data_IF_747066697804
#
_entry.id   IF_747066697804
#
_cell.length_a   1.000
_cell.length_b   1.000
_cell.length_c   1.000
_cell.angle_alpha   90.00
_cell.angle_beta   90.00
_cell.angle_gamma   90.00
#
_symmetry.space_group_name_H-M   'P 1'
#
loop_
_entity.id
_entity.type
_entity.pdbx_description
1 polymer ?
#
# COMPACT_ATOMS: atom_id res chain seq x y z
N UNK A 1 -34.81 34.93 18.47
CA UNK A 1 -34.36 33.45 19.57
C UNK A 1 -32.96 33.70 18.73
N UNK A 2 -31.97 34.11 19.44
CA UNK A 2 -30.89 33.89 18.83
C UNK A 2 -29.94 32.54 18.50
N UNK A 3 -29.70 32.25 17.02
CA UNK A 3 -28.97 31.43 16.09
C UNK A 3 -27.52 31.25 16.63
N UNK A 4 -27.06 32.77 17.27
CA UNK A 4 -25.38 32.78 17.78
C UNK A 4 -25.05 31.76 19.16
N UNK A 5 -26.01 31.13 19.68
CA UNK A 5 -25.70 30.10 20.89
C UNK A 5 -25.02 28.67 20.30
N UNK A 6 -25.03 28.55 19.14
CA UNK A 6 -24.89 27.27 18.85
C UNK A 6 -23.78 26.65 18.56
N UNK A 7 -22.83 27.89 18.73
CA UNK A 7 -21.32 27.66 17.94
C UNK A 7 -20.29 28.19 19.35
N UNK A 8 -21.27 28.35 20.75
CA UNK A 8 -20.71 28.76 21.70
C UNK A 8 -20.28 27.88 22.82
N UNK A 9 -20.66 26.57 22.65
CA UNK A 9 -19.95 25.76 23.15
C UNK A 9 -18.72 25.26 22.78
N UNK A 10 -18.01 25.97 22.77
CA UNK A 10 -16.53 26.31 22.72
C UNK A 10 -15.76 25.74 24.26
N UNK A 11 -15.60 24.34 24.14
CA UNK A 11 -15.75 23.74 24.81
C UNK A 11 -13.96 23.20 25.01
N UNK A 12 -13.65 24.50 26.61
CA UNK A 12 -12.16 24.67 26.92
C UNK A 12 -10.67 24.60 26.25
N UNK A 13 -10.92 24.45 24.50
CA UNK A 13 -9.76 23.91 23.87
C UNK A 13 -10.11 24.75 22.63
N UNK A 14 -11.13 25.29 22.44
CA UNK A 14 -11.29 26.09 21.12
C UNK A 14 -11.87 25.10 19.94
N UNK A 15 -12.20 23.89 19.95
CA UNK A 15 -12.49 23.18 19.10
C UNK A 15 -14.61 23.48 18.86
N UNK A 16 -14.81 23.43 17.84
CA UNK A 16 -16.58 23.53 17.65
C UNK A 16 -16.81 22.21 17.90
N UNK A 17 -18.49 22.36 18.35
CA UNK A 17 -19.20 21.04 18.33
C UNK A 17 -19.32 19.95 17.05
N UNK A 18 -19.33 20.90 15.69
CA UNK A 18 -19.31 20.17 14.61
C UNK A 18 -17.93 19.21 14.43
N UNK A 19 -16.98 20.21 14.90
CA UNK A 19 -15.09 19.34 14.89
C UNK A 19 -15.27 18.12 15.95
N UNK A 20 -15.58 18.48 16.74
CA UNK A 20 -15.85 17.60 18.14
C UNK A 20 -16.43 16.28 17.49
N UNK A 21 -17.78 16.22 17.40
CA UNK A 21 -18.42 15.33 17.08
C UNK A 21 -17.92 14.52 15.28
N UNK A 22 -17.78 15.53 14.50
CA UNK A 22 -16.24 14.84 13.33
C UNK A 22 -15.42 13.80 14.31
N UNK A 23 -14.78 14.24 14.86
CA UNK A 23 -13.92 13.61 15.49
C UNK A 23 -14.15 12.42 16.56
N UNK A 24 -15.19 12.32 17.37
CA UNK A 24 -15.97 11.32 17.98
C UNK A 24 -16.18 10.06 16.60
N UNK A 25 -16.82 10.41 15.63
CA UNK A 25 -17.01 9.66 14.39
C UNK A 25 -15.82 8.93 14.05
N UNK A 26 -15.08 9.77 14.02
CA UNK A 26 -13.71 9.17 12.98
C UNK A 26 -13.61 8.23 14.39
N UNK A 27 -13.06 8.57 15.45
CA UNK A 27 -12.46 7.70 16.87
C UNK A 27 -13.08 6.36 16.76
N UNK A 28 -14.75 6.47 16.38
CA UNK A 28 -15.30 5.18 16.89
C UNK A 28 -15.20 4.43 15.48
N UNK A 29 -15.22 4.85 14.21
CA UNK A 29 -14.75 4.01 13.06
C UNK A 29 -13.29 3.69 12.95
N UNK A 30 -12.56 4.34 13.80
CA UNK A 30 -11.19 3.92 13.70
C UNK A 30 -11.19 2.95 14.85
N UNK A 31 -11.15 2.72 15.81
CA UNK A 31 -11.52 1.59 16.91
C UNK A 31 -12.18 0.61 16.45
N UNK A 32 -13.49 0.59 15.71
CA UNK A 32 -13.60 -0.49 14.80
C UNK A 32 -12.97 -1.55 13.63
N UNK A 33 -12.26 -0.24 12.69
CA UNK A 33 -11.51 -0.99 11.47
C UNK A 33 -10.20 -1.22 12.22
N UNK A 34 -9.53 -0.65 13.48
CA UNK A 34 -8.55 -1.48 14.12
C UNK A 34 -8.88 -2.45 14.44
N UNK A 35 -10.00 -3.30 15.15
CA UNK A 35 -10.52 -3.90 15.63
C UNK A 35 -10.95 -5.29 14.60
N UNK A 36 -10.80 -4.78 13.32
CA UNK A 36 -10.82 -5.54 11.95
C UNK A 36 -9.56 -5.94 11.56
N UNK A 37 -8.60 -5.20 12.03
CA UNK A 37 -6.58 -5.26 10.99
C UNK A 37 -6.21 -5.50 11.96
N UNK A 38 -6.37 -5.85 13.40
CA UNK A 38 -5.63 -6.35 14.29
C UNK A 38 -5.59 -7.99 13.49
N UNK A 39 -6.63 -8.73 12.91
CA UNK A 39 -6.63 -9.83 12.08
C UNK A 39 -6.24 -10.02 11.15
N UNK A 40 -5.86 -9.13 9.72
CA UNK A 40 -5.67 -9.05 9.08
C UNK A 40 -4.63 -7.87 8.24
N UNK A 41 -3.87 -8.02 7.90
CA UNK A 41 -3.07 -7.05 7.16
C UNK A 41 -3.66 -6.15 6.25
N UNK A 42 -4.80 -5.40 6.63
CA UNK A 42 -5.77 -4.49 5.63
C UNK A 42 -5.50 -2.78 6.35
N UNK A 43 -5.08 -2.01 5.33
CA UNK A 43 -4.84 -1.19 6.00
C UNK A 43 -6.68 -0.41 5.99
N UNK A 44 -6.57 0.72 7.32
CA UNK A 44 -7.59 1.73 7.58
C UNK A 44 -7.95 2.57 6.62
N UNK A 45 -9.33 1.99 6.37
CA UNK A 45 -10.01 2.69 4.63
C UNK A 45 -10.63 4.03 4.66
N UNK A 46 -10.37 5.02 5.03
CA UNK A 46 -11.08 6.17 5.33
C UNK A 46 -12.17 6.92 4.15
N UNK A 47 -11.89 6.66 2.99
CA UNK A 47 -12.34 7.41 1.76
C UNK A 47 -12.90 6.05 0.73
N UNK A 48 -14.03 6.55 0.40
CA UNK A 48 -15.04 5.77 -0.59
C UNK A 48 -15.34 6.14 -1.78
N UNK A 49 -15.35 5.67 -2.87
CA UNK A 49 -16.25 6.07 -3.87
C UNK A 49 -17.81 6.06 -4.03
N UNK A 50 -18.13 6.99 -5.12
CA UNK A 50 -19.86 7.18 -5.15
C UNK A 50 -20.25 5.65 -5.46
N UNK A 51 -19.61 4.88 -6.34
CA UNK A 51 -20.01 3.41 -6.64
C UNK A 51 -20.05 2.61 -5.59
N UNK A 52 -19.12 2.80 -5.00
CA UNK A 52 -18.87 2.13 -3.73
C UNK A 52 -19.94 2.27 -2.19
N UNK A 53 -20.19 3.25 -1.94
CA UNK A 53 -21.16 3.90 -0.89
C UNK A 53 -22.40 3.63 -1.69
N UNK A 54 -23.00 3.56 -3.27
CA UNK A 54 -23.92 2.88 -3.42
C UNK A 54 -24.26 1.54 -3.62
N UNK A 55 -23.02 1.03 -3.77
CA UNK A 55 -23.04 -0.55 -3.73
C UNK A 55 -23.62 -0.87 -2.33
N UNK A 56 -22.87 -0.61 -1.25
CA UNK A 56 -23.45 -0.95 0.27
C UNK A 56 -24.73 -0.51 0.32
N UNK A 57 -25.63 0.20 -0.64
CA UNK A 57 -27.11 0.40 -0.37
C UNK A 57 -27.61 0.67 1.42
N UNK A 58 -26.48 1.88 2.22
CA UNK A 58 -26.51 2.48 2.94
C UNK A 58 -27.77 2.98 3.17
N UNK A 59 -29.08 3.17 4.39
CA UNK A 59 -29.91 3.76 4.81
C UNK A 59 -29.85 5.46 4.34
N UNK A 60 -30.45 6.41 4.16
CA UNK A 60 -31.03 7.41 3.82
C UNK A 60 -29.87 8.13 3.00
N UNK A 61 -29.21 7.07 2.00
CA UNK A 61 -28.42 7.57 0.73
C UNK A 61 -29.01 7.11 -0.25
N UNK A 62 -28.52 7.93 -2.00
CA UNK A 62 -29.48 7.87 -3.01
C UNK A 62 -29.33 6.46 -3.92
N UNK A 63 -29.86 5.92 -4.24
CA UNK A 63 -29.50 4.32 -4.74
C UNK A 63 -28.61 4.81 -5.97
N UNK A 64 -28.53 5.65 -6.67
CA UNK A 64 -27.39 5.75 -7.68
C UNK A 64 -26.32 6.86 -7.57
N UNK A 65 -25.01 6.28 -8.35
CA UNK A 65 -24.27 7.41 -8.19
C UNK A 65 -23.95 9.19 -8.12
N UNK A 66 -25.10 9.45 -9.29
CA UNK A 66 -25.17 10.53 -9.68
C UNK A 66 -25.96 11.68 -8.86
N UNK A 67 -26.99 10.32 -8.27
CA UNK A 67 -27.53 10.67 -6.99
C UNK A 67 -27.04 11.23 -5.47
N UNK A 68 -26.24 10.23 -5.40
CA UNK A 68 -24.78 10.33 -4.47
C UNK A 68 -23.83 11.76 -4.57
N UNK A 69 -23.28 11.67 -5.78
CA UNK A 69 -22.54 12.83 -5.92
C UNK A 69 -23.25 14.08 -5.58
N UNK A 70 -24.63 14.24 -6.27
CA UNK A 70 -25.51 15.64 -5.69
C UNK A 70 -25.83 16.07 -4.59
N UNK A 71 -26.40 14.80 -4.22
CA UNK A 71 -26.35 14.88 -2.01
C UNK A 71 -25.15 15.27 -1.88
N UNK A 72 -23.99 14.75 -2.09
CA UNK A 72 -22.97 14.93 -1.04
C UNK A 72 -22.66 16.18 -1.72
N UNK A 73 -22.46 17.29 -2.53
CA UNK A 73 -22.13 18.34 -3.30
C UNK A 73 -23.40 19.41 -2.14
N UNK A 74 -24.92 19.08 -2.54
CA UNK A 74 -25.60 19.99 -1.87
C UNK A 74 -25.14 19.64 -0.06
N UNK A 75 -24.99 18.51 0.49
CA UNK A 75 -24.39 18.34 1.98
C UNK A 75 -23.16 19.06 2.28
N UNK A 76 -22.38 19.23 1.35
CA UNK A 76 -20.69 19.58 1.71
C UNK A 76 -19.77 18.82 1.86
N UNK A 77 -19.60 17.70 1.42
CA UNK A 77 -19.21 16.36 1.99
C UNK A 77 -17.51 16.67 1.78
N UNK A 78 -16.92 16.09 2.70
CA UNK A 78 -15.34 16.02 2.49
C UNK A 78 -15.20 14.83 1.37
N UNK A 79 -14.40 15.35 0.35
CA UNK A 79 -14.10 14.85 -1.16
C UNK A 79 -12.63 14.97 -1.40
N UNK A 80 -11.82 13.67 -1.42
CA UNK A 80 -10.50 13.86 -2.66
C UNK A 80 -10.59 12.95 -3.82
N UNK A 81 -9.79 13.84 -4.50
CA UNK A 81 -9.37 13.03 -5.81
C UNK A 81 -8.37 12.14 -5.63
N UNK A 82 -8.76 11.08 -5.94
CA UNK A 82 -7.88 9.86 -6.08
C UNK A 82 -7.92 9.45 -7.85
N UNK A 83 -6.44 8.82 -7.87
CA UNK A 83 -5.90 8.58 -9.11
C UNK A 83 -6.60 7.22 -9.59
N UNK A 84 -8.06 6.39 -10.12
CA UNK A 84 -8.17 5.06 -10.20
C UNK A 84 -8.09 4.53 -11.98
N UNK A 85 -8.70 3.82 -12.23
CA UNK A 85 -8.05 2.63 -12.99
C UNK A 85 -8.45 3.45 -14.82
N UNK A 86 -9.57 4.01 -14.60
CA UNK A 86 -9.92 4.89 -15.69
C UNK A 86 -9.94 6.31 -15.40
N UNK A 87 -9.10 6.74 -14.59
CA UNK A 87 -8.28 8.12 -14.60
C UNK A 87 -9.12 8.47 -13.31
N UNK A 88 -9.03 9.55 -13.00
CA UNK A 88 -9.44 10.59 -11.62
C UNK A 88 -10.93 10.25 -10.98
N UNK A 89 -10.75 9.78 -9.71
CA UNK A 89 -12.07 9.32 -8.96
C UNK A 89 -12.35 9.80 -8.20
N UNK A 90 -13.58 10.72 -7.81
CA UNK A 90 -14.10 11.16 -6.09
C UNK A 90 -14.02 10.19 -5.48
N UNK A 91 -13.38 10.47 -4.15
CA UNK A 91 -13.99 9.70 -2.96
C UNK A 91 -14.34 10.69 -1.81
N UNK A 92 -15.52 9.97 -1.16
CA UNK A 92 -15.75 11.05 0.10
C UNK A 92 -15.28 10.09 0.95
N UNK A 93 -14.85 10.99 2.21
CA UNK A 93 -14.53 11.04 3.59
C UNK A 93 -15.96 10.29 4.42
N UNK A 94 -15.99 8.98 5.06
CA UNK A 94 -16.67 8.00 6.22
C UNK A 94 -17.43 9.38 6.93
N UNK A 95 -16.78 10.19 7.24
CA UNK A 95 -17.34 10.79 8.46
C UNK A 95 -18.51 12.15 7.89
N UNK A 96 -18.18 12.26 7.02
CA UNK A 96 -19.08 12.83 5.96
C UNK A 96 -20.85 12.34 5.78
N UNK A 97 -20.66 11.07 6.01
CA UNK A 97 -22.21 9.78 5.91
C UNK A 97 -23.09 10.52 6.67
N UNK A 98 -24.32 10.74 6.47
CA UNK A 98 -25.23 11.16 7.14
C UNK A 98 -25.19 9.66 8.32
N UNK A 99 -25.93 10.52 9.90
CA UNK A 99 -25.92 9.21 11.13
C UNK A 99 -26.46 8.29 11.00
N UNK A 100 -27.79 7.63 10.02
CA UNK A 100 -28.18 6.36 9.69
C UNK A 100 -26.96 5.66 9.16
N UNK A 101 -26.06 6.17 7.97
CA UNK A 101 -25.73 5.38 6.68
C UNK A 101 -24.58 5.11 7.68
N UNK A 102 -23.68 6.10 8.16
CA UNK A 102 -22.98 5.72 9.25
C UNK A 102 -23.03 5.00 10.55
N UNK A 103 -23.77 4.64 10.74
CA UNK A 103 -23.98 3.49 11.91
C UNK A 103 -24.05 2.10 10.98
N UNK A 104 -24.66 2.21 10.18
CA UNK A 104 -25.09 0.70 9.32
C UNK A 104 -23.84 0.27 8.77
N UNK A 105 -22.90 1.95 7.99
CA UNK A 105 -21.38 1.65 7.85
C UNK A 105 -20.74 0.54 8.98
N UNK A 106 -20.61 0.93 9.71
CA UNK A 106 -20.10 0.79 10.83
C UNK A 106 -20.40 -0.42 11.74
N UNK A 107 -21.72 -0.57 11.60
CA UNK A 107 -22.03 -2.43 12.36
C UNK A 107 -22.07 -2.99 11.22
N UNK A 108 -21.73 -2.77 9.77
CA UNK A 108 -20.96 -3.50 8.76
C UNK A 108 -19.71 -4.02 9.16
N UNK A 109 -18.95 -3.14 9.12
CA UNK A 109 -17.34 -3.21 9.51
C UNK A 109 -17.27 -4.21 11.11
N UNK A 110 -17.98 -3.87 11.90
CA UNK A 110 -18.28 -4.81 12.98
C UNK A 110 -18.76 -6.44 12.61
N UNK A 111 -19.49 -6.43 12.09
CA UNK A 111 -20.35 -7.62 11.42
C UNK A 111 -18.88 -8.65 10.76
N UNK A 112 -18.72 -7.76 9.33
CA UNK A 112 -17.45 -8.64 9.22
C UNK A 112 -16.42 -9.07 9.61
N UNK A 113 -16.09 -8.26 10.73
CA UNK A 113 -14.57 -8.75 11.93
C UNK A 113 -15.15 -9.77 12.83
N UNK A 114 -16.36 -9.94 12.85
CA UNK A 114 -16.93 -11.35 13.58
C UNK A 114 -16.91 -12.37 12.55
N UNK A 115 -17.32 -12.55 11.47
CA UNK A 115 -17.47 -13.60 10.80
C UNK A 115 -16.33 -13.91 10.24
N UNK A 116 -15.06 -13.02 10.13
CA UNK A 116 -13.33 -13.33 9.50
C UNK A 116 -12.94 -14.01 10.51
N UNK A 117 -13.46 -13.91 12.10
CA UNK A 117 -13.29 -14.72 12.99
C UNK A 117 -13.49 -15.97 13.22
N UNK A 118 -14.74 -16.21 12.95
CA UNK A 118 -15.62 -17.42 12.76
C UNK A 118 -15.11 -18.05 11.68
N UNK A 119 -14.52 -17.41 10.68
CA UNK A 119 -13.91 -18.40 9.46
C UNK A 119 -12.89 -18.68 9.94
N UNK A 120 -11.48 -17.83 10.68
CA UNK A 120 -10.58 -18.12 10.52
C UNK A 120 -10.65 -19.47 11.87
N UNK A 121 -11.23 -19.42 12.67
CA UNK A 121 -11.52 -20.80 13.73
C UNK A 121 -12.27 -21.86 13.03
N UNK A 122 -12.86 -22.03 11.89
CA UNK A 122 -13.14 -23.02 11.33
C UNK A 122 -12.07 -23.53 10.01
N UNK A 123 -11.49 -23.03 9.81
CA UNK A 123 -9.87 -23.09 8.84
C UNK A 123 -9.09 -24.34 10.17
N UNK A 124 -9.01 -25.49 9.62
CA UNK A 124 -8.19 -26.41 10.58
C UNK A 124 -6.54 -25.45 10.65
N UNK A 125 -5.83 -25.57 11.49
CA UNK A 125 -4.11 -24.86 11.27
C UNK A 125 -3.15 -25.72 10.81
N UNK A 126 -3.65 -25.20 9.63
CA UNK A 126 -2.78 -26.04 8.28
C UNK A 126 -1.60 -25.72 8.82
N UNK A 127 -0.24 -25.78 9.15
CA UNK A 127 0.85 -25.38 9.23
C UNK A 127 0.89 -24.56 8.28
N UNK A 128 1.30 -23.20 8.79
CA UNK A 128 2.18 -22.58 7.42
C UNK A 128 2.75 -22.73 7.25
N UNK A 129 3.07 -23.36 5.30
CA UNK A 129 4.35 -24.22 4.76
C UNK A 129 5.11 -22.66 5.28
N UNK A 130 6.16 -23.37 5.84
CA UNK A 130 7.61 -22.16 5.88
C UNK A 130 7.71 -21.79 4.74
N UNK A 131 7.55 -19.97 4.38
CA UNK A 131 7.43 -19.48 3.32
C UNK A 131 8.73 -19.93 3.01
N UNK A 132 9.37 -20.83 1.46
CA UNK A 132 9.85 -20.82 1.37
C UNK A 132 11.35 -19.46 1.29
N UNK A 133 11.60 -19.94 2.21
CA UNK A 133 12.69 -18.63 3.00
C UNK A 133 13.45 -18.26 1.31
N UNK A 134 13.21 -17.47 0.40
CA UNK A 134 13.82 -16.87 -0.43
C UNK A 134 14.83 -16.53 0.33
N UNK A 135 15.87 -17.33 0.11
CA UNK A 135 17.28 -17.15 0.15
C UNK A 135 17.16 -15.98 -0.64
N UNK A 136 17.50 -14.98 -0.35
CA UNK A 136 18.72 -14.51 -1.64
C UNK A 136 19.65 -14.76 -1.25
N UNK A 137 19.72 -15.80 -2.66
CA UNK A 137 21.22 -16.41 -2.94
C UNK A 137 22.12 -15.12 -2.95
N UNK A 138 23.03 -14.84 -1.69
CA UNK A 138 23.72 -14.18 -1.46
C UNK A 138 24.76 -14.31 -3.07
N UNK A 139 23.83 -13.77 -3.96
CA UNK A 139 24.59 -13.41 -5.11
C UNK A 139 25.97 -12.76 -4.68
N UNK A 140 27.01 -13.19 -4.91
CA UNK A 140 28.53 -12.91 -4.64
C UNK A 140 28.23 -11.55 -6.10
N UNK A 141 28.66 -10.67 -4.55
CA UNK A 141 28.56 -8.92 -5.27
C UNK A 141 29.07 -9.02 -6.88
N UNK A 142 28.56 -9.07 -7.80
CA UNK A 142 29.47 -9.22 -9.25
C UNK A 142 30.51 -8.31 -8.97
N UNK A 143 31.85 -8.74 -9.37
CA UNK A 143 32.74 -8.64 -9.70
C UNK A 143 33.33 -7.49 -9.93
N UNK A 144 34.05 -6.27 -9.70
CA UNK A 144 33.86 -5.08 -10.32
C UNK A 144 35.03 -5.16 -11.61
N UNK A 145 35.03 -6.09 -12.08
CA UNK A 145 36.19 -6.01 -13.34
C UNK A 145 35.14 -6.59 -14.39
N UNK A 146 34.28 -7.11 -14.12
CA UNK A 146 33.10 -7.63 -15.15
C UNK A 146 32.62 -7.02 -15.96
N UNK A 147 32.57 -6.07 -15.77
CA UNK A 147 31.71 -4.68 -16.51
C UNK A 147 32.66 -4.38 -17.34
N UNK A 148 33.93 -3.45 -17.16
CA UNK A 148 34.86 -3.62 -18.04
C UNK A 148 35.20 -4.01 -18.89
N UNK A 149 35.30 -5.87 -18.38
CA UNK A 149 35.77 -7.04 -19.68
C UNK A 149 34.91 -7.24 -20.41
N UNK A 150 33.75 -7.55 -20.20
CA UNK A 150 32.60 -7.31 -21.17
C UNK A 150 33.15 -6.37 -21.89
N UNK A 151 33.20 -4.95 -21.80
CA UNK A 151 33.26 -3.60 -22.42
C UNK A 151 34.81 -3.94 -23.54
N UNK A 152 35.44 -4.47 -23.48
CA UNK A 152 36.65 -4.87 -24.34
C UNK A 152 36.28 -6.10 -24.85
N UNK A 153 35.61 -7.24 -24.75
CA UNK A 153 35.42 -8.29 -25.70
C UNK A 153 34.80 -7.81 -26.58
N UNK A 154 33.33 -6.81 -25.92
CA UNK A 154 32.65 -6.00 -26.79
C UNK A 154 33.27 -5.41 -28.00
N UNK A 155 34.51 -4.99 -27.86
CA UNK A 155 34.61 -3.74 -28.70
C UNK A 155 36.15 -4.37 -29.91
N UNK A 156 36.79 -5.94 -28.82
CA UNK A 156 37.42 -6.48 -30.32
C UNK A 156 37.11 -7.69 -29.94
N UNK A 157 37.00 -8.76 -31.12
CA UNK A 157 37.34 -10.65 -30.86
C UNK A 157 38.95 -10.31 -30.66
N UNK A 158 38.82 -10.49 -29.28
CA UNK A 158 40.24 -10.61 -28.77
C UNK A 158 40.10 -11.56 -27.40
N UNK A 159 41.29 -12.50 -27.44
CA UNK A 159 40.97 -13.85 -26.64
C UNK A 159 41.05 -13.36 -24.96
N UNK A 160 40.25 -13.51 -24.05
CA UNK A 160 40.00 -13.49 -22.81
C UNK A 160 41.41 -13.33 -21.99
N UNK A 161 42.25 -13.94 -22.51
CA UNK A 161 43.71 -13.84 -21.54
C UNK A 161 43.94 -12.66 -22.01
N UNK A 162 44.38 -11.97 -23.32
CA UNK A 162 44.72 -10.64 -23.65
C UNK A 162 44.06 -9.75 -23.11
N UNK A 163 42.50 -9.76 -22.59
CA UNK A 163 41.54 -9.02 -22.38
C UNK A 163 41.43 -8.46 -20.94
N UNK A 164 41.77 -9.60 -19.91
CA UNK A 164 42.65 -9.80 -18.58
C UNK A 164 43.48 -8.68 -18.58
N UNK A 165 44.47 -8.70 -18.84
CA UNK A 165 46.02 -7.88 -19.11
C UNK A 165 45.65 -6.21 -19.30
N UNK A 166 44.68 -5.72 -20.23
CA UNK A 166 43.66 -4.79 -19.93
C UNK A 166 43.04 -4.18 -18.65
N UNK A 167 42.76 -5.13 -17.98
CA UNK A 167 41.53 -4.47 -17.09
C UNK A 167 42.37 -3.64 -16.05
N UNK A 168 41.95 -2.26 -15.29
CA UNK A 168 42.37 -1.62 -14.09
C UNK A 168 42.45 -2.64 -13.33
N UNK A 169 43.23 -2.44 -12.38
CA UNK A 169 43.51 -3.23 -11.03
C UNK A 169 41.87 -2.63 -10.59
N UNK A 170 41.79 -3.57 -9.64
CA UNK A 170 40.57 -3.83 -8.44
C UNK A 170 40.54 -2.24 -7.87
N UNK A 171 39.79 -1.23 -7.74
CA UNK A 171 39.77 -0.15 -6.94
C UNK A 171 39.35 -0.68 -4.93
N UNK A 172 39.19 -1.92 -4.85
CA UNK A 172 39.15 -1.99 -3.46
C UNK A 172 40.59 -2.73 -3.12
N UNK A 173 41.11 -3.89 -4.06
CA UNK A 173 42.15 -4.66 -3.32
C UNK A 173 43.18 -4.20 -4.55
N UNK A 174 43.29 -3.24 -5.13
CA UNK A 174 44.51 -2.81 -5.88
C UNK A 174 45.21 -4.12 -6.63
N UNK A 175 44.73 -5.38 -6.81
CA UNK A 175 44.97 -6.63 -7.24
C UNK A 175 44.19 -6.62 -8.38
N UNK A 176 44.92 -7.38 -9.79
CA UNK A 176 44.51 -7.75 -11.10
C UNK A 176 43.52 -8.76 -10.87
N UNK A 177 42.47 -9.37 -11.10
CA UNK A 177 41.89 -10.65 -11.01
C UNK A 177 42.88 -11.66 -11.78
N UNK A 178 42.96 -12.57 -11.40
CA UNK A 178 43.91 -13.97 -12.15
C UNK A 178 42.79 -14.61 -13.19
N UNK A 179 43.62 -15.06 -14.35
CA UNK A 179 42.91 -15.31 -15.45
C UNK A 179 41.89 -17.16 -14.79
N UNK A 180 42.35 -17.34 -14.22
CA UNK A 180 41.45 -18.66 -13.84
C UNK A 180 40.47 -18.43 -13.58
N UNK A 181 40.38 -17.20 -12.19
CA UNK A 181 39.26 -16.50 -11.58
C UNK A 181 38.23 -16.01 -12.30
N UNK A 182 38.59 -15.47 -13.74
CA UNK A 182 37.47 -14.71 -14.60
C UNK A 182 37.12 -15.83 -15.41
N UNK A 183 37.86 -16.93 -16.03
CA UNK A 183 37.52 -17.89 -16.67
C UNK A 183 36.35 -18.74 -15.84
N UNK A 184 36.27 -18.71 -14.56
CA UNK A 184 35.20 -19.82 -13.14
C UNK A 184 33.98 -18.87 -13.94
N UNK A 185 34.04 -17.56 -13.20
CA UNK A 185 33.01 -16.68 -13.64
C UNK A 185 32.45 -16.43 -14.52
N UNK A 186 32.86 -16.18 -15.83
CA UNK A 186 32.68 -16.58 -17.24
C UNK A 186 31.78 -17.50 -17.72
N UNK A 187 32.03 -18.53 -17.27
CA UNK A 187 31.37 -19.68 -17.05
C UNK A 187 29.92 -20.04 -16.28
N UNK A 188 30.57 -19.27 -14.88
CA UNK A 188 29.22 -19.12 -14.17
C UNK A 188 27.45 -18.49 -14.54
N UNK A 189 28.42 -17.45 -15.44
CA UNK A 189 27.84 -16.64 -16.39
C UNK A 189 26.81 -17.26 -17.77
N UNK A 190 27.54 -18.61 -17.87
CA UNK A 190 27.13 -19.32 -19.20
C UNK A 190 27.78 -18.10 -20.85
N UNK A 191 28.84 -17.74 -20.45
CA UNK A 191 29.22 -16.92 -21.43
C UNK A 191 30.85 -18.09 -22.97
N UNK A 192 31.12 -18.87 -21.60
CA UNK A 192 31.90 -19.49 -22.07
C UNK A 192 31.27 -21.31 -22.08
N UNK A 193 31.80 -22.17 -23.04
CA UNK A 193 30.86 -23.53 -23.13
C UNK A 193 32.09 -24.15 -22.80
#
# INVERSE_FOLDING_TARGET
>A
MNIFDQDMLDLAAGISSAKLANMQRRMRYLEAALAQVTGQDNSLREWFSAAELVGYQLPGLPVTASGLIRHAKTHKWDYRIAEGQRGERMEYHFTSLPQRAFDEMLARVLRNAQATHEIAGLVPDIPRPARPHRQRQKTEPTPQWLLPLMRILRQAPIPVGRAVKMLPPDKVTGQKPDIQEVVAELRQLGMLA
#
